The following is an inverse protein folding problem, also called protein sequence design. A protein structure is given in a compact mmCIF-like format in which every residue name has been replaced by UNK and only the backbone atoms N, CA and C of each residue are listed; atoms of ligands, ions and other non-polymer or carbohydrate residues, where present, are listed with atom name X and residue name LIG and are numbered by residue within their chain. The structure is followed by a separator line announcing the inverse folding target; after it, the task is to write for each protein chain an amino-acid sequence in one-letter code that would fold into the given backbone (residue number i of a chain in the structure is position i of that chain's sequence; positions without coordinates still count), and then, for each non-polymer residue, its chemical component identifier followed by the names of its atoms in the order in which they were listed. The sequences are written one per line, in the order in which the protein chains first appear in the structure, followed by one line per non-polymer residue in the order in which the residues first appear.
data_IF_644394876943
#
_entry.id   IF_644394876943
#
_cell.length_a   1.000
_cell.length_b   1.000
_cell.length_c   1.000
_cell.angle_alpha   90.00
_cell.angle_beta   90.00
_cell.angle_gamma   90.00
#
_symmetry.space_group_name_H-M   'P 1'
#
loop_
_entity.id
_entity.type
_entity.pdbx_description
1 polymer ?
#
# COMPACT_ATOMS: atom_id res chain seq x y z
N UNK A 1 4.08 18.65 -3.09
CA UNK A 1 4.38 17.17 -3.76
C UNK A 1 4.59 16.16 -2.60
N UNK A 2 3.68 15.57 -2.37
CA UNK A 2 3.66 14.25 -1.21
C UNK A 2 4.77 13.20 -2.01
N UNK A 3 5.13 12.52 -1.10
CA UNK A 3 6.15 11.47 -1.31
C UNK A 3 5.59 9.93 -1.02
N UNK A 4 5.65 9.25 -1.01
CA UNK A 4 4.63 8.08 -1.49
C UNK A 4 6.00 6.67 -1.19
N UNK A 5 5.22 5.32 -0.96
CA UNK A 5 5.83 4.22 -1.46
C UNK A 5 4.97 3.64 -2.44
N UNK A 6 5.43 2.27 -3.13
CA UNK A 6 4.52 1.72 -3.95
C UNK A 6 5.18 0.36 -3.20
N UNK A 7 3.73 -0.55 -3.64
CA UNK A 7 3.75 -2.08 -3.04
C UNK A 7 3.05 -2.93 -4.38
N UNK A 8 4.20 -3.50 -5.29
CA UNK A 8 3.35 -4.35 -6.08
C UNK A 8 2.81 -5.68 -5.55
N UNK A 9 1.91 -6.35 -6.29
CA UNK A 9 1.47 -7.19 -5.60
C UNK A 9 0.18 -7.96 -7.23
N UNK A 10 -0.19 -9.10 -7.04
CA UNK A 10 -1.22 -9.73 -8.01
C UNK A 10 -2.59 -9.81 -7.12
N UNK A 11 -3.71 -8.94 -7.72
CA UNK A 11 -4.57 -9.09 -6.56
C UNK A 11 -5.78 -8.63 -7.62
N UNK A 12 -7.10 -8.96 -7.01
CA UNK A 12 -8.38 -8.91 -7.58
C UNK A 12 -9.02 -7.64 -7.54
N UNK A 13 -9.24 -7.26 -9.13
CA UNK A 13 -9.92 -6.25 -9.08
C UNK A 13 -11.29 -6.28 -8.47
N UNK A 14 -12.04 -5.24 -7.61
CA UNK A 14 -13.26 -5.31 -6.94
C UNK A 14 -14.18 -4.54 -7.79
N UNK A 15 -13.71 -4.02 -9.16
CA UNK A 15 -14.75 -2.90 -10.24
C UNK A 15 -14.87 -4.11 -11.45
N UNK A 16 -13.74 -4.83 -12.26
CA UNK A 16 -13.82 -5.50 -13.52
C UNK A 16 -14.07 -7.31 -13.03
N UNK A 17 -13.54 -7.50 -11.67
CA UNK A 17 -13.27 -9.07 -11.39
C UNK A 17 -12.15 -9.64 -12.22
N UNK A 18 -11.27 -8.97 -12.67
CA UNK A 18 -9.58 -9.47 -13.58
C UNK A 18 -8.89 -9.37 -12.55
N UNK A 19 -8.09 -10.28 -12.24
CA UNK A 19 -6.96 -10.66 -11.88
C UNK A 19 -5.53 -9.79 -12.58
N UNK A 20 -4.83 -8.92 -11.76
CA UNK A 20 -3.74 -8.25 -12.18
C UNK A 20 -2.88 -7.75 -11.45
N UNK A 21 -1.54 -7.36 -11.77
CA UNK A 21 -0.58 -6.68 -11.38
C UNK A 21 -1.26 -5.56 -11.20
N UNK A 22 -1.29 -5.01 -9.82
CA UNK A 22 -1.10 -3.50 -9.76
C UNK A 22 -0.29 -3.02 -8.81
N UNK A 23 0.09 -1.74 -8.48
CA UNK A 23 0.42 -0.65 -7.89
C UNK A 23 -0.04 -0.25 -7.27
N UNK A 24 0.39 -0.28 -5.71
CA UNK A 24 -0.89 0.33 -4.50
C UNK A 24 0.35 1.24 -3.99
N UNK A 25 -0.04 2.24 -4.04
CA UNK A 25 0.56 3.58 -3.56
C UNK A 25 0.39 3.86 -2.55
N UNK A 26 1.00 4.01 -1.02
CA UNK A 26 0.66 4.22 0.49
C UNK A 26 1.99 5.22 1.26
N UNK A 27 1.33 5.38 2.09
CA UNK A 27 1.90 6.83 2.90
C UNK A 27 2.26 6.48 4.20
N UNK A 28 3.23 5.54 4.65
CA UNK A 28 3.53 5.19 5.66
C UNK A 28 5.11 4.53 5.65
N UNK A 29 5.46 4.37 6.66
CA UNK A 29 7.03 3.81 6.61
C UNK A 29 7.86 5.52 6.23
N UNK A 30 9.26 5.06 5.95
CA UNK A 30 9.53 6.17 5.39
C UNK A 30 9.33 6.26 3.92
N UNK A 31 9.53 7.67 3.82
CA UNK A 31 8.60 7.80 2.29
C UNK A 31 9.70 7.85 1.42
N UNK A 32 10.25 7.10 0.57
CA UNK A 32 11.55 7.59 -0.46
C UNK A 32 11.24 7.34 -2.13
N UNK A 33 9.92 6.79 -2.63
CA UNK A 33 9.48 6.25 -3.71
C UNK A 33 10.13 5.12 -3.50
N UNK A 34 10.29 4.40 -2.11
CA UNK A 34 10.96 2.38 -2.28
C UNK A 34 9.35 1.89 -3.00
N UNK A 35 9.90 1.09 -3.54
CA UNK A 35 9.31 0.17 -4.28
C UNK A 35 9.37 -1.56 -3.49
N UNK A 36 8.17 -1.85 -3.19
CA UNK A 36 7.85 -3.15 -1.76
C UNK A 36 7.13 -4.40 -2.54
N UNK A 37 7.65 -5.15 -2.19
CA UNK A 37 6.41 -6.41 -2.35
C UNK A 37 5.91 -7.00 -1.04
N UNK A 38 5.07 -8.09 -1.15
CA UNK A 38 4.71 -8.61 0.09
C UNK A 38 6.07 -9.86 1.28
N UNK A 39 6.07 -9.65 2.27
CA UNK A 39 7.21 -10.16 3.26
C UNK A 39 8.38 -9.28 3.20
N UNK A 40 8.84 -8.10 2.32
CA UNK A 40 9.86 -7.01 2.54
C UNK A 40 9.85 -6.57 4.12
N UNK A 41 10.92 -6.03 4.64
CA UNK A 41 11.37 -5.18 5.59
C UNK A 41 10.84 -3.68 4.87
N UNK A 42 9.66 -3.25 5.55
CA UNK A 42 9.49 -2.00 5.47
C UNK A 42 10.30 -0.93 6.33
N UNK A 43 11.47 -0.35 5.77
CA UNK A 43 12.03 0.98 6.35
C UNK A 43 10.45 1.77 6.75
N UNK A 44 11.11 2.10 8.09
CA UNK A 44 10.59 3.09 9.13
C UNK A 44 11.44 4.63 9.11
N UNK A 45 12.83 4.31 9.16
CA UNK A 45 13.53 5.86 9.69
C UNK A 45 14.53 6.03 8.31
N UNK A 46 14.55 7.18 8.06
CA UNK A 46 15.53 7.64 7.01
C UNK A 46 15.47 9.39 7.37
N UNK A 47 16.13 9.65 6.46
CA UNK A 47 16.07 10.71 5.93
C UNK A 47 14.90 11.70 5.45
N UNK A 48 14.65 12.15 5.72
CA UNK A 48 12.59 13.09 5.07
C UNK A 48 11.65 12.61 5.80
N UNK A 49 10.78 12.17 5.37
CA UNK A 49 9.21 11.94 5.99
C UNK A 49 8.60 10.70 6.05
N UNK A 50 8.74 10.48 7.66
CA UNK A 50 8.22 9.32 7.74
C UNK A 50 6.78 9.00 8.57
N UNK A 51 6.11 8.03 7.88
CA UNK A 51 4.38 7.98 8.67
C UNK A 51 4.17 6.55 9.31
N UNK A 52 4.89 6.33 10.45
CA UNK A 52 4.10 7.72 11.42
C UNK A 52 5.68 8.07 11.99
N UNK A 53 5.90 9.13 12.50
CA UNK A 53 7.47 9.66 12.74
C UNK A 53 8.25 9.27 13.27
N UNK A 54 7.97 7.62 14.30
CA UNK A 54 9.03 7.16 14.90
C UNK A 54 8.15 5.55 14.39
N UNK A 55 8.74 4.30 14.31
CA UNK A 55 8.50 2.90 14.32
C UNK A 55 7.31 2.83 15.05
N UNK A 56 6.39 1.98 14.54
CA UNK A 56 5.72 1.58 15.39
C UNK A 56 6.17 0.37 16.70
N UNK A 57 5.30 0.12 18.09
CA UNK A 57 5.85 -0.83 18.81
C UNK A 57 5.38 -1.98 17.98
N UNK A 58 6.65 -3.30 18.05
CA UNK A 58 6.62 -4.54 17.40
C UNK A 58 6.90 -4.45 15.92
N UNK A 59 6.88 -3.12 15.66
CA UNK A 59 6.86 -2.77 13.80
C UNK A 59 5.05 -3.28 13.18
N UNK A 60 4.58 -3.32 14.07
CA UNK A 60 2.93 -3.48 13.61
C UNK A 60 2.40 -1.91 13.03
N UNK A 61 1.91 -2.03 12.19
CA UNK A 61 0.80 -1.18 11.40
C UNK A 61 0.12 -1.17 10.52
N UNK A 62 -0.81 -1.09 10.47
CA UNK A 62 -2.37 -0.85 9.48
C UNK A 62 -2.65 0.58 8.70
N UNK A 63 -2.01 0.17 7.47
CA UNK A 63 -2.52 1.30 6.39
C UNK A 63 -3.20 1.61 5.55
N UNK A 64 -3.69 2.70 4.83
CA UNK A 64 -4.19 3.01 3.47
C UNK A 64 -3.15 2.74 2.19
N UNK A 65 -4.04 2.19 1.01
CA UNK A 65 -3.05 1.96 0.39
C UNK A 65 -4.15 2.44 -0.86
N UNK A 66 -3.85 3.27 -1.64
CA UNK A 66 -4.73 2.87 -3.26
C UNK A 66 -3.91 3.05 -4.16
N UNK A 67 -4.64 2.43 -5.29
CA UNK A 67 -4.31 1.38 -6.92
C UNK A 67 -5.08 1.92 -7.77
N UNK A 68 -5.19 1.87 -8.71
CA UNK A 68 -5.73 1.72 -10.38
C UNK A 68 -5.39 0.29 -10.81
N UNK A 69 -6.61 0.11 -11.43
CA UNK A 69 -6.61 -1.19 -11.97
C UNK A 69 -5.98 -1.28 -13.64
N UNK A 70 -5.12 -1.58 -14.27
CA UNK A 70 -4.64 -1.56 -15.20
C UNK A 70 -5.38 -1.66 -16.66
N UNK A 71 -6.17 -3.21 -16.20
CA UNK A 71 -7.75 -3.28 -16.78
C UNK A 71 -9.03 -2.76 -16.98
N UNK A 72 -9.29 -1.72 -16.01
CA UNK A 72 -10.81 -1.23 -15.94
C UNK A 72 -10.30 0.32 -15.96
N UNK A 73 -8.71 0.86 -15.85
CA UNK A 73 -8.60 1.86 -15.55
C UNK A 73 -9.68 2.51 -14.02
N UNK A 74 -10.28 1.76 -13.07
CA UNK A 74 -10.82 2.52 -11.74
C UNK A 74 -9.63 1.95 -11.16
N UNK A 75 -10.49 2.82 -9.52
CA UNK A 75 -9.21 2.71 -8.61
C UNK A 75 -10.02 1.60 -7.52
N UNK A 76 -9.07 2.10 -6.62
CA UNK A 76 -9.53 0.87 -5.03
C UNK A 76 -9.13 1.28 -4.07
N UNK A 77 -9.18 1.49 -2.99
CA UNK A 77 -8.64 1.06 -1.82
C UNK A 77 -8.08 -0.59 -1.23
N UNK A 78 -7.01 0.00 -0.99
CA UNK A 78 -6.36 -0.92 -0.16
C UNK A 78 -6.32 -0.76 1.24
N UNK A 79 -6.15 -1.70 2.43
CA UNK A 79 -5.61 -1.94 3.49
C UNK A 79 -3.84 -2.84 3.20
N UNK A 80 -3.07 -2.23 4.03
CA UNK A 80 -2.14 -2.39 3.95
C UNK A 80 -1.73 -3.25 5.44
N UNK A 81 -0.99 -4.77 5.78
CA UNK A 81 -1.07 -4.83 6.99
C UNK A 81 0.39 -5.46 7.37
N UNK A 82 1.41 -4.05 8.50
CA UNK A 82 2.50 -5.14 8.43
C UNK A 82 2.76 -5.38 9.47
N UNK A 83 3.22 -6.75 10.06
CA UNK A 83 3.74 -7.40 11.16
C UNK A 83 4.56 -7.47 11.30
N UNK A 84 5.78 -6.78 12.55
CA UNK A 84 7.11 -7.07 12.43
C UNK A 84 7.92 -6.98 11.47
N UNK A 85 7.90 -5.50 11.56
CA UNK A 85 8.31 -4.62 10.16
C UNK A 85 8.24 -5.43 8.65
N UNK A 86 7.89 -6.47 8.66
CA UNK A 86 7.37 -7.08 7.63
C UNK A 86 5.83 -6.76 6.92
N UNK A 87 5.89 -6.33 5.41
CA UNK A 87 4.52 -6.15 4.55
C UNK A 87 3.91 -7.78 4.45
N UNK A 88 3.14 -8.34 5.61
CA UNK A 88 2.76 -8.84 5.44
C UNK A 88 1.38 -9.57 4.78
N UNK A 89 0.24 -8.86 4.55
CA UNK A 89 -0.26 -8.57 3.68
C UNK A 89 -1.11 -7.49 2.92
N UNK A 90 -1.59 -7.56 2.21
CA UNK A 90 -2.49 -6.20 1.45
C UNK A 90 -4.04 -6.73 1.10
N UNK A 91 -5.10 -6.14 1.29
CA UNK A 91 -6.15 -6.69 0.94
C UNK A 91 -6.92 -5.61 0.72
N UNK A 92 -8.32 -5.55 -0.26
CA UNK A 92 -9.07 -4.50 -0.85
C UNK A 92 -10.19 -3.94 0.01
N UNK A 93 -10.05 -2.85 0.14
CA UNK A 93 -11.02 -2.31 1.21
C UNK A 93 -12.49 -1.88 0.58
N UNK A 94 -13.45 -2.72 0.35
CA UNK A 94 -14.54 -2.94 -0.11
C UNK A 94 -15.33 -1.42 1.07
N UNK A 95 -15.48 -1.21 1.80
CA UNK A 95 -16.21 -0.37 2.57
C UNK A 95 -15.66 0.92 2.02
N UNK A 96 -15.03 1.44 0.93
CA UNK A 96 -14.63 2.79 0.34
C UNK A 96 -14.52 2.42 -1.60
N UNK A 97 -15.19 3.46 -1.69
CA UNK A 97 -14.94 3.41 -3.45
C UNK A 97 -14.31 4.42 -3.87
N UNK A 98 -13.60 3.78 -5.54
CA UNK A 98 -12.82 4.73 -5.87
C UNK A 98 -13.33 5.59 -6.33
N UNK A 99 -12.32 6.69 -6.67
CA UNK A 99 -12.91 8.46 -7.15
C UNK A 99 -13.14 7.91 -8.69
N UNK A 100 -12.94 7.02 -9.42
CA UNK A 100 -13.19 6.92 -11.35
C UNK A 100 -14.07 5.53 -11.38
N UNK A 101 -15.15 6.31 -11.96
CA UNK A 101 -16.57 5.36 -12.03
C UNK A 101 -16.57 4.54 -13.27
#
# INVERSE_FOLDING_TARGET
MSVYNTLELITLCPRCENVSPVEVEFRFGHMNLDTYRLGDDLRWIGVGHSLPRERPPNGDYDGEGYAECLTCHKDFWMMIYVRKDIIASATVDHTKVGYIH
#
